data_IF_768924634201
#
_entry.id   IF_768924634201
#
_cell.length_a   1.000
_cell.length_b   1.000
_cell.length_c   1.000
_cell.angle_alpha   90.00
_cell.angle_beta   90.00
_cell.angle_gamma   90.00
#
_symmetry.space_group_name_H-M   'P 1'
#
loop_
_entity.id
_entity.type
_entity.pdbx_description
1 polymer ?
#
# COMPACT_ATOMS: atom_id res chain seq x y z
N UNK A 1 -37.63 -12.77 10.39
CA UNK A 1 -36.84 -12.82 9.03
C UNK A 1 -35.69 -11.94 9.30
N UNK A 2 -34.02 -12.51 8.89
CA UNK A 2 -32.82 -11.88 9.05
C UNK A 2 -33.11 -11.43 7.89
N UNK A 3 -32.61 -10.14 7.26
CA UNK A 3 -32.47 -9.35 5.97
C UNK A 3 -31.13 -9.80 6.19
N UNK A 4 -31.03 -10.10 5.02
CA UNK A 4 -29.72 -10.07 4.03
C UNK A 4 -29.06 -9.13 4.41
N UNK A 5 -27.75 -9.30 4.98
CA UNK A 5 -26.55 -8.35 5.70
C UNK A 5 -26.27 -7.32 3.95
N UNK A 6 -26.15 -6.54 3.64
CA UNK A 6 -25.85 -6.14 2.57
C UNK A 6 -24.04 -5.96 2.67
N UNK A 7 -23.48 -6.59 2.27
CA UNK A 7 -21.45 -6.62 2.46
C UNK A 7 -21.47 -4.69 2.16
N UNK A 8 -20.47 -4.67 3.16
CA UNK A 8 -20.26 -2.74 2.93
C UNK A 8 -19.31 -2.19 1.42
N UNK A 9 -18.96 -3.56 0.96
CA UNK A 9 -18.50 -3.12 -0.64
C UNK A 9 -18.96 -4.51 -1.33
N UNK A 10 -19.62 -4.66 -2.06
CA UNK A 10 -19.91 -5.78 -3.05
C UNK A 10 -19.58 -5.30 -4.27
N UNK A 11 -18.56 -6.34 -4.76
CA UNK A 11 -17.63 -5.73 -6.30
C UNK A 11 -18.77 -7.26 -7.54
N UNK A 12 -19.20 -6.35 -8.53
CA UNK A 12 -19.94 -7.47 -9.27
C UNK A 12 -19.11 -7.40 -11.10
N UNK A 13 -19.21 -8.37 -11.18
CA UNK A 13 -18.92 -8.47 -12.76
C UNK A 13 -19.63 -9.07 -14.03
N UNK A 14 -20.17 -8.09 -14.87
CA UNK A 14 -20.73 -8.65 -15.58
C UNK A 14 -20.53 -8.41 -16.80
N UNK A 15 -20.52 -9.25 -18.16
CA UNK A 15 -20.93 -8.82 -19.28
C UNK A 15 -21.88 -8.18 -20.37
N UNK A 16 -21.77 -7.19 -20.77
CA UNK A 16 -22.82 -6.50 -21.59
C UNK A 16 -22.65 -6.37 -22.64
N UNK A 17 -23.58 -5.79 -23.84
CA UNK A 17 -23.30 -5.80 -25.11
C UNK A 17 -22.36 -4.88 -25.39
N UNK A 18 -21.67 -4.29 -24.78
CA UNK A 18 -20.52 -3.21 -25.13
C UNK A 18 -19.45 -3.52 -24.18
N UNK A 19 -18.96 -4.57 -23.74
CA UNK A 19 -18.25 -5.58 -23.38
C UNK A 19 -18.40 -5.72 -21.77
N UNK A 20 -16.98 -5.82 -20.82
CA UNK A 20 -17.06 -6.26 -19.41
C UNK A 20 -17.42 -4.67 -18.62
N UNK A 21 -18.53 -5.07 -18.00
CA UNK A 21 -19.09 -4.32 -16.69
C UNK A 21 -18.38 -4.60 -15.23
N UNK A 22 -17.52 -3.94 -14.69
CA UNK A 22 -17.41 -3.73 -13.44
C UNK A 22 -18.30 -2.54 -12.70
N UNK A 23 -18.56 -3.69 -11.37
CA UNK A 23 -19.83 -2.57 -10.74
C UNK A 23 -19.60 -2.76 -9.26
N UNK A 24 -18.83 -1.73 -8.52
CA UNK A 24 -18.31 -1.29 -7.03
C UNK A 24 -19.71 -0.67 -6.38
N UNK A 25 -20.15 -1.84 -5.56
CA UNK A 25 -21.35 -0.97 -4.76
C UNK A 25 -20.50 -0.65 -3.38
N UNK A 26 -20.70 0.46 -2.72
CA UNK A 26 -20.17 0.74 -1.86
C UNK A 26 -21.38 1.50 -0.40
N UNK A 27 -21.35 0.61 0.24
CA UNK A 27 -22.19 0.91 1.51
C UNK A 27 -21.60 2.19 2.56
N UNK A 28 -21.47 4.02 2.13
CA UNK A 28 -20.48 4.69 3.22
C UNK A 28 -21.25 4.81 4.13
N UNK A 29 -20.38 4.15 5.22
CA UNK A 29 -20.81 4.34 6.70
C UNK A 29 -19.96 4.87 7.16
N UNK A 30 -20.19 5.74 8.97
CA UNK A 30 -18.95 6.39 9.25
C UNK A 30 -17.77 5.10 10.04
N UNK A 31 -18.31 3.94 9.72
CA UNK A 31 -17.09 2.48 10.18
C UNK A 31 -16.68 2.24 8.62
N UNK A 32 -16.43 3.34 7.97
CA UNK A 32 -16.00 2.76 6.16
C UNK A 32 -14.76 1.71 6.59
N UNK A 33 -14.38 0.90 5.70
CA UNK A 33 -13.63 -0.09 6.05
C UNK A 33 -12.60 0.33 4.79
N UNK A 34 -11.61 1.41 5.13
CA UNK A 34 -10.67 1.55 3.59
C UNK A 34 -10.00 0.14 3.21
N UNK A 35 -9.60 -1.02 3.80
CA UNK A 35 -8.96 -1.77 3.49
C UNK A 35 -9.57 -2.70 2.66
N UNK A 36 -10.63 -2.60 3.09
CA UNK A 36 -11.97 -4.05 1.80
C UNK A 36 -12.27 -3.16 0.41
N UNK A 37 -12.26 -1.64 0.72
CA UNK A 37 -12.42 -0.77 -1.02
C UNK A 37 -11.45 -1.57 -1.52
N UNK A 38 -9.98 -0.83 -0.63
CA UNK A 38 -8.61 -0.92 -1.41
C UNK A 38 -8.76 -2.62 -2.18
N UNK A 39 -8.39 -3.84 -1.70
CA UNK A 39 -9.18 -5.12 -1.64
C UNK A 39 -9.81 -5.16 -3.08
N UNK A 40 -10.96 -4.73 -3.23
CA UNK A 40 -11.87 -5.14 -3.74
C UNK A 40 -11.63 -3.73 -5.04
N UNK A 41 -11.24 -2.84 -5.06
CA UNK A 41 -10.53 -1.82 -6.13
C UNK A 41 -9.48 -3.06 -6.94
N UNK A 42 -8.09 -3.05 -6.00
CA UNK A 42 -7.58 -3.65 -6.86
C UNK A 42 -7.98 -5.12 -7.26
N UNK A 43 -8.94 -6.25 -6.99
CA UNK A 43 -9.81 -6.95 -7.40
C UNK A 43 -10.17 -6.71 -8.94
N UNK A 44 -11.09 -5.50 -8.85
CA UNK A 44 -11.99 -4.70 -10.42
C UNK A 44 -10.58 -4.56 -11.35
N UNK A 45 -9.11 -3.78 -10.91
CA UNK A 45 -8.43 -3.47 -11.55
C UNK A 45 -7.71 -4.91 -12.17
N UNK A 46 -7.46 -5.74 -11.56
CA UNK A 46 -6.82 -7.08 -11.98
C UNK A 46 -7.16 -7.64 -12.88
N UNK A 47 -9.05 -7.73 -12.55
CA UNK A 47 -9.80 -8.25 -13.50
C UNK A 47 -10.17 -7.65 -15.15
N UNK A 48 -10.08 -6.12 -14.77
CA UNK A 48 -9.79 -5.74 -16.11
C UNK A 48 -8.91 -6.25 -17.08
N UNK A 49 -6.97 -5.96 -16.10
CA UNK A 49 -6.25 -6.10 -17.16
C UNK A 49 -6.28 -7.18 -17.75
N UNK A 50 -7.03 -8.82 -16.51
CA UNK A 50 -6.67 -10.22 -17.61
C UNK A 50 -7.89 -10.45 -18.49
N UNK A 51 -9.42 -9.07 -18.58
CA UNK A 51 -9.61 -9.75 -19.65
C UNK A 51 -10.04 -8.34 -20.61
N UNK A 52 -8.47 -7.50 -20.70
CA UNK A 52 -8.63 -6.25 -21.40
C UNK A 52 -8.69 -7.26 -23.06
N UNK A 53 -8.16 -8.42 -23.13
CA UNK A 53 -7.72 -9.06 -24.53
C UNK A 53 -8.98 -9.85 -24.97
N UNK A 54 -9.72 -9.79 -24.11
CA UNK A 54 -10.97 -10.54 -24.01
C UNK A 54 -12.46 -9.62 -24.51
N UNK A 55 -12.26 -9.57 -25.73
CA UNK A 55 -13.82 -8.52 -26.18
C UNK A 55 -15.10 -8.92 -25.73
N UNK A 56 -15.03 -10.15 -26.12
CA UNK A 56 -16.47 -10.59 -25.81
C UNK A 56 -16.42 -12.57 -24.95
N UNK A 57 -17.05 -12.45 -23.91
CA UNK A 57 -17.43 -13.54 -23.93
C UNK A 57 -19.02 -13.79 -23.63
N UNK A 58 -18.81 -15.22 -24.01
CA UNK A 58 -20.46 -16.46 -23.55
C UNK A 58 -20.89 -15.51 -23.20
N UNK A 59 -22.55 -15.26 -22.71
CA UNK A 59 -23.35 -15.02 -22.16
C UNK A 59 -23.10 -15.95 -20.82
N UNK A 60 -23.29 -15.58 -19.47
CA UNK A 60 -23.25 -16.71 -18.77
C UNK A 60 -22.11 -17.18 -17.88
N UNK A 61 -20.80 -16.70 -19.02
CA UNK A 61 -19.27 -17.43 -18.53
C UNK A 61 -19.28 -16.74 -17.12
N UNK A 62 -18.60 -17.15 -16.48
CA UNK A 62 -17.96 -16.69 -14.87
C UNK A 62 -16.73 -15.97 -14.95
N UNK A 63 -16.69 -15.03 -14.41
CA UNK A 63 -15.35 -14.51 -14.64
C UNK A 63 -14.43 -15.04 -13.29
N UNK A 64 -13.24 -15.80 -13.68
CA UNK A 64 -12.33 -15.94 -12.81
C UNK A 64 -11.70 -14.75 -12.17
N UNK A 65 -11.41 -15.30 -10.98
CA UNK A 65 -11.01 -14.04 -10.00
C UNK A 65 -9.56 -14.36 -9.49
N UNK A 66 -9.09 -13.20 -9.49
CA UNK A 66 -7.69 -13.22 -9.30
C UNK A 66 -7.41 -13.57 -8.09
N UNK A 67 -6.27 -15.14 -7.77
CA UNK A 67 -6.14 -15.80 -6.68
C UNK A 67 -5.63 -14.71 -5.53
N UNK A 68 -5.95 -14.92 -4.23
CA UNK A 68 -5.93 -14.32 -3.04
C UNK A 68 -4.31 -13.74 -2.66
N UNK A 69 -3.74 -14.79 -3.22
CA UNK A 69 -2.05 -14.54 -2.70
C UNK A 69 -1.77 -13.20 -3.64
N UNK A 70 -1.98 -13.19 -4.85
CA UNK A 70 -1.67 -12.05 -5.53
C UNK A 70 -2.61 -10.78 -5.11
N UNK A 71 -3.58 -10.91 -4.91
CA UNK A 71 -3.90 -9.60 -4.22
C UNK A 71 -3.75 -9.32 -2.79
N UNK A 72 -3.80 -10.29 -2.33
CA UNK A 72 -2.86 -9.95 -0.75
C UNK A 72 -1.31 -9.55 -0.74
N UNK A 73 -0.64 -10.51 -1.62
CA UNK A 73 0.90 -10.00 -1.79
C UNK A 73 1.07 -8.84 -2.37
N UNK A 74 0.67 -8.36 -3.32
CA UNK A 74 0.36 -6.42 -3.85
C UNK A 74 -0.36 -5.52 -2.73
N UNK A 75 -0.83 -5.85 -1.98
CA UNK A 75 -1.37 -4.93 -0.93
C UNK A 75 -0.52 -4.52 -0.13
N UNK A 76 0.08 -6.27 0.37
CA UNK A 76 1.32 -6.35 1.58
C UNK A 76 3.01 -6.29 0.82
N UNK A 77 2.76 -5.77 -0.27
CA UNK A 77 4.20 -5.50 -0.80
C UNK A 77 4.95 -4.39 -0.57
N UNK A 78 4.71 -3.37 0.20
CA UNK A 78 5.08 -2.24 0.46
C UNK A 78 4.94 -1.97 1.90
N UNK A 79 3.92 -2.67 2.93
CA UNK A 79 3.28 -2.96 3.62
C UNK A 79 4.19 -3.68 4.78
N UNK A 80 5.24 -2.88 5.56
CA UNK A 80 6.77 -2.51 6.35
C UNK A 80 5.64 -2.81 7.84
N UNK A 81 4.41 -3.50 8.31
CA UNK A 81 3.71 -3.45 9.63
C UNK A 81 4.30 -4.54 10.33
N UNK A 82 4.47 -4.93 11.67
CA UNK A 82 5.22 -5.58 12.92
C UNK A 82 4.76 -7.03 12.71
N UNK A 83 3.38 -7.07 12.40
CA UNK A 83 2.63 -8.44 11.68
C UNK A 83 2.93 -9.10 10.35
N UNK A 84 3.05 -8.15 9.69
CA UNK A 84 3.67 -8.38 8.21
C UNK A 84 5.41 -8.96 8.72
N UNK A 85 5.93 -8.71 9.77
CA UNK A 85 7.67 -9.49 9.33
C UNK A 85 7.42 -10.11 10.77
N UNK A 86 6.53 -9.79 11.90
CA UNK A 86 6.53 -11.77 12.00
C UNK A 86 5.71 -12.32 11.53
N UNK A 87 4.95 -12.39 10.95
CA UNK A 87 4.61 -13.10 10.00
C UNK A 87 5.91 -14.16 8.80
N UNK A 88 6.50 -12.89 8.01
CA UNK A 88 7.67 -13.64 7.15
C UNK A 88 8.63 -14.37 8.19
N UNK A 89 9.16 -13.41 9.32
CA UNK A 89 9.94 -14.45 10.42
C UNK A 89 9.46 -15.60 10.27
N UNK A 90 8.47 -15.99 10.66
CA UNK A 90 7.70 -17.25 11.02
C UNK A 90 7.99 -18.37 9.98
N UNK A 91 7.47 -17.49 9.04
CA UNK A 91 7.13 -18.50 7.25
C UNK A 91 9.24 -18.46 7.04
N UNK A 92 9.94 -17.57 7.07
CA UNK A 92 11.54 -18.18 7.25
C UNK A 92 12.17 -19.54 7.85
N UNK A 93 11.71 -19.52 9.22
CA UNK A 93 11.70 -20.51 10.51
C UNK A 93 11.18 -22.03 9.89
N UNK A 94 9.81 -21.65 9.49
CA UNK A 94 9.23 -22.92 8.53
C UNK A 94 8.24 -22.75 7.87
N UNK A 95 9.05 -22.67 6.44
CA UNK A 95 7.93 -22.40 5.43
C UNK A 95 6.77 -23.10 5.15
N UNK A 96 5.26 -22.64 5.29
CA UNK A 96 4.45 -23.96 4.28
C UNK A 96 4.85 -24.24 3.12
N UNK A 97 4.21 -25.03 2.80
CA UNK A 97 4.00 -26.07 1.78
C UNK A 97 3.29 -24.86 0.71
N UNK A 98 4.22 -24.68 -0.80
CA UNK A 98 3.60 -23.64 -1.24
C UNK A 98 2.01 -24.17 -1.74
N UNK A 99 1.89 -25.80 -2.26
CA UNK A 99 0.38 -26.01 -2.70
C UNK A 99 -0.21 -25.68 -1.98
N UNK A 100 -0.54 -25.79 -0.20
CA UNK A 100 -1.27 -25.42 0.75
C UNK A 100 -1.23 -24.41 0.42
N UNK A 101 -0.59 -23.41 0.74
CA UNK A 101 0.22 -21.79 0.44
C UNK A 101 -1.34 -21.18 -0.73
N UNK A 102 -0.83 -21.56 -1.54
CA UNK A 102 -1.66 -21.33 -2.89
C UNK A 102 -2.64 -21.13 -2.89
N UNK A 103 -3.72 -22.42 -1.87
CA UNK A 103 -4.91 -22.94 -2.33
C UNK A 103 -5.85 -22.40 -0.61
N UNK A 104 -4.87 -21.66 0.09
CA UNK A 104 -5.27 -21.67 1.15
C UNK A 104 -6.69 -20.38 1.09
N UNK A 105 -7.70 -20.12 1.88
CA UNK A 105 -8.40 -19.20 1.77
C UNK A 105 -8.58 -18.28 2.85
N UNK A 106 -7.88 -17.65 2.69
CA UNK A 106 -7.25 -15.89 3.93
C UNK A 106 -8.73 -15.57 4.72
N UNK A 107 -9.64 -15.87 4.37
CA UNK A 107 -10.90 -15.24 4.84
C UNK A 107 -11.06 -16.07 5.66
N UNK A 108 -11.15 -17.07 5.53
CA UNK A 108 -11.74 -18.25 6.66
C UNK A 108 -10.12 -18.55 7.77
N UNK A 109 -9.25 -17.33 7.92
CA UNK A 109 -8.48 -17.81 8.35
C UNK A 109 -8.28 -16.59 9.79
N UNK A 110 -8.11 -16.94 10.88
CA UNK A 110 -7.46 -16.60 12.21
C UNK A 110 -6.68 -15.00 11.90
N UNK A 111 -7.03 -13.53 12.65
CA UNK A 111 -5.99 -13.00 12.18
C UNK A 111 -4.40 -12.91 12.15
N UNK A 112 -3.65 -13.91 13.57
CA UNK A 112 -2.25 -14.56 13.29
C UNK A 112 -1.90 -15.09 11.68
N UNK A 113 -2.74 -16.74 11.53
CA UNK A 113 -2.34 -17.49 10.26
C UNK A 113 -2.88 -16.14 8.83
N UNK A 114 -3.86 -15.34 9.41
CA UNK A 114 -3.98 -14.18 7.78
C UNK A 114 -2.55 -13.62 7.86
N UNK A 115 -2.14 -13.05 9.21
CA UNK A 115 -0.97 -12.22 8.68
C UNK A 115 0.54 -12.64 8.14
N UNK A 116 -0.02 -14.47 9.05
CA UNK A 116 1.31 -15.18 7.69
C UNK A 116 1.10 -15.02 6.67
N UNK A 117 -0.11 -15.70 6.41
CA UNK A 117 -0.75 -15.83 4.51
C UNK A 117 -0.24 -14.60 4.17
N UNK A 118 -0.58 -13.31 4.37
CA UNK A 118 -0.51 -11.85 3.93
C UNK A 118 1.32 -11.87 3.45
N UNK A 119 2.15 -12.24 4.63
CA UNK A 119 3.35 -12.38 4.76
C UNK A 119 4.06 -13.31 3.43
N UNK A 120 3.36 -14.31 3.63
CA UNK A 120 3.88 -15.49 2.50
C UNK A 120 3.48 -14.90 0.73
N UNK A 121 2.41 -14.37 0.59
CA UNK A 121 2.18 -13.39 -0.51
C UNK A 121 2.97 -12.88 -0.77
N UNK A 122 3.06 -11.70 -0.22
CA UNK A 122 4.13 -11.03 -0.65
C UNK A 122 5.59 -11.40 -0.60
N UNK A 123 6.18 -12.15 0.42
CA UNK A 123 7.35 -13.39 -0.19
C UNK A 123 7.20 -13.92 -1.39
N UNK A 124 6.27 -14.98 -2.26
CA UNK A 124 6.01 -15.10 -3.18
C UNK A 124 6.27 -13.75 -4.53
N UNK A 125 5.60 -12.77 -3.91
CA UNK A 125 5.48 -12.37 -4.77
C UNK A 125 6.86 -11.13 -5.02
N UNK A 126 7.21 -10.83 -4.37
CA UNK A 126 8.90 -10.39 -4.66
C UNK A 126 10.15 -11.66 -4.93
N UNK A 127 10.14 -12.53 -5.00
CA UNK A 127 10.44 -13.96 -5.28
C UNK A 127 10.35 -13.57 -6.72
N UNK A 128 8.66 -13.27 -7.11
CA UNK A 128 8.68 -13.74 -8.56
C UNK A 128 9.10 -12.21 -9.53
N UNK A 129 9.39 -11.17 -8.18
CA UNK A 129 9.26 -9.53 -9.23
C UNK A 129 11.16 -9.14 -9.44
N UNK A 130 11.62 -10.20 -8.62
CA UNK A 130 12.99 -9.85 -8.72
C UNK A 130 14.23 -10.68 -9.18
N UNK A 131 13.29 -11.89 -10.01
CA UNK A 131 13.89 -12.53 -11.32
C UNK A 131 14.32 -11.74 -12.50
N UNK A 132 14.91 -11.72 -13.16
CA UNK A 132 14.99 -11.45 -14.71
C UNK A 132 13.90 -11.28 -15.30
N UNK A 133 13.15 -10.58 -15.85
CA UNK A 133 11.80 -10.86 -16.53
C UNK A 133 10.75 -11.00 -15.86
N UNK A 134 10.76 -11.21 -14.45
CA UNK A 134 9.40 -11.47 -13.70
C UNK A 134 8.30 -10.43 -13.99
N UNK A 135 9.03 -9.41 -14.27
CA UNK A 135 7.54 -8.29 -13.92
C UNK A 135 6.58 -8.72 -15.43
N UNK A 136 7.41 -8.91 -16.14
CA UNK A 136 7.15 -9.68 -17.63
C UNK A 136 6.17 -10.94 -18.13
N UNK A 137 6.81 -11.78 -17.15
CA UNK A 137 6.06 -13.45 -16.67
C UNK A 137 4.64 -13.34 -15.86
N UNK A 138 5.07 -11.84 -14.91
CA UNK A 138 3.77 -11.45 -14.25
C UNK A 138 2.85 -10.67 -15.66
N UNK A 139 2.99 -10.05 -15.85
CA UNK A 139 2.03 -9.46 -16.92
C UNK A 139 1.27 -10.57 -17.70
N UNK A 140 2.07 -11.42 -17.87
CA UNK A 140 1.73 -13.02 -18.98
C UNK A 140 0.77 -13.82 -18.12
N UNK A 141 1.43 -13.93 -16.88
CA UNK A 141 0.27 -14.79 -16.28
C UNK A 141 -0.88 -14.20 -15.91
N UNK A 142 -1.33 -12.55 -15.73
CA UNK A 142 -2.05 -12.00 -15.44
C UNK A 142 -3.44 -12.12 -16.36
N UNK A 143 -2.34 -12.13 -17.83
CA UNK A 143 -3.30 -12.01 -19.43
C UNK A 143 -4.16 -12.46 -19.57
N UNK A 144 -3.30 -14.18 -19.04
CA UNK A 144 -3.78 -15.77 -19.18
C UNK A 144 -4.40 -15.95 -18.03
N UNK A 145 -4.66 -15.61 -16.60
CA UNK A 145 -5.78 -15.99 -15.82
C UNK A 145 -7.14 -16.78 -16.48
N UNK A 146 -7.72 -15.64 -17.46
CA UNK A 146 -8.89 -16.06 -17.82
C UNK A 146 -8.79 -17.88 -18.43
N UNK A 147 -7.51 -18.20 -18.50
CA UNK A 147 -7.47 -19.88 -18.91
C UNK A 147 -7.06 -20.42 -18.26
N UNK A 148 -6.28 -20.43 -16.68
CA UNK A 148 -6.27 -20.43 -15.92
C UNK A 148 -6.75 -21.95 -15.73
N UNK A 149 -6.08 -23.10 -15.71
CA UNK A 149 -6.44 -24.42 -15.44
C UNK A 149 -6.98 -24.91 -13.73
N UNK A 150 -7.32 -25.72 -13.42
CA UNK A 150 -7.27 -26.22 -12.38
C UNK A 150 -6.46 -26.51 -11.21
N UNK A 151 -5.00 -26.51 -12.08
CA UNK A 151 -3.95 -27.05 -11.58
C UNK A 151 -3.11 -25.82 -11.15
N UNK A 152 -3.15 -25.17 -10.18
CA UNK A 152 -2.42 -23.86 -9.80
C UNK A 152 -0.99 -23.87 -9.65
N UNK A 153 -0.34 -24.70 -9.20
CA UNK A 153 1.09 -25.44 -9.46
C UNK A 153 1.41 -25.41 -11.01
N UNK A 154 0.78 -26.02 -11.79
CA UNK A 154 0.85 -26.45 -13.35
C UNK A 154 1.02 -24.88 -14.39
N UNK A 155 -0.06 -24.08 -13.46
CA UNK A 155 -0.19 -22.61 -14.01
C UNK A 155 0.91 -21.82 -13.94
N UNK A 156 1.11 -21.73 -12.41
CA UNK A 156 2.26 -21.53 -11.84
C UNK A 156 3.71 -21.78 -12.86
N UNK A 157 4.09 -23.08 -12.78
CA UNK A 157 5.07 -23.66 -13.36
C UNK A 157 5.23 -23.05 -15.11
N UNK A 158 4.12 -23.44 -15.41
CA UNK A 158 3.79 -22.74 -17.13
C UNK A 158 4.50 -21.36 -17.04
N UNK A 159 4.41 -20.32 -16.32
CA UNK A 159 4.72 -19.22 -16.32
C UNK A 159 5.53 -18.52 -15.67
N UNK A 160 6.46 -19.52 -14.71
CA UNK A 160 7.91 -19.35 -14.36
C UNK A 160 8.53 -20.70 -13.74
N UNK A 161 9.24 -20.59 -14.97
CA UNK A 161 9.59 -22.12 -15.38
C UNK A 161 10.63 -22.43 -14.52
N UNK A 162 11.34 -21.20 -14.12
CA UNK A 162 12.47 -20.89 -12.78
C UNK A 162 11.96 -20.87 -11.64
N UNK A 163 11.07 -21.41 -11.16
CA UNK A 163 11.36 -22.25 -9.78
C UNK A 163 11.06 -23.58 -9.97
N UNK A 164 10.92 -24.51 -11.15
CA UNK A 164 11.19 -25.57 -10.85
C UNK A 164 10.94 -26.71 -11.82
N UNK A 165 11.25 -27.64 -12.73
CA UNK A 165 10.61 -28.72 -13.28
C UNK A 165 9.69 -29.28 -13.05
N UNK A 166 9.43 -29.37 -11.71
CA UNK A 166 8.41 -30.30 -11.13
C UNK A 166 8.07 -29.56 -10.01
N UNK A 167 7.06 -30.09 -9.32
CA UNK A 167 6.22 -29.33 -8.09
C UNK A 167 7.37 -29.85 -6.73
N UNK A 168 8.07 -30.69 -6.60
CA UNK A 168 8.89 -30.76 -6.05
C UNK A 168 10.31 -29.54 -6.04
N UNK A 169 10.75 -29.43 -7.09
CA UNK A 169 11.44 -28.25 -7.63
C UNK A 169 10.86 -27.10 -7.21
N UNK A 170 9.74 -26.60 -7.06
CA UNK A 170 9.87 -25.66 -7.25
C UNK A 170 9.29 -25.22 -5.38
N UNK A 171 8.49 -26.57 -4.77
CA UNK A 171 8.46 -26.43 -3.73
C UNK A 171 10.23 -26.60 -2.65
N UNK A 172 11.24 -26.76 -3.51
CA UNK A 172 12.56 -26.43 -2.94
C UNK A 172 12.76 -24.80 -3.19
N UNK A 173 12.51 -24.09 -4.49
CA UNK A 173 13.02 -23.03 -4.56
C UNK A 173 12.25 -22.62 -3.11
N UNK A 174 11.22 -22.54 -3.42
CA UNK A 174 9.90 -21.90 -2.35
C UNK A 174 11.02 -21.97 -1.27
N UNK A 175 11.40 -22.68 -0.62
CA UNK A 175 11.40 -23.16 0.57
C UNK A 175 13.42 -22.48 0.82
N UNK A 176 13.83 -22.54 -0.30
CA UNK A 176 15.33 -21.61 -0.15
C UNK A 176 15.04 -20.39 -0.47
N UNK A 177 14.04 -19.89 -1.09
CA UNK A 177 13.74 -18.04 -1.08
C UNK A 177 13.16 -17.59 -0.33
N UNK A 178 12.28 -17.95 0.76
CA UNK A 178 11.87 -17.47 1.99
C UNK A 178 12.55 -16.79 2.80
N UNK A 179 13.45 -17.99 3.58
CA UNK A 179 14.52 -17.25 4.22
C UNK A 179 14.88 -16.25 3.43
N UNK A 180 15.57 -16.34 2.26
CA UNK A 180 16.03 -15.12 2.37
C UNK A 180 15.47 -13.54 1.91
N UNK A 181 14.29 -13.57 1.82
CA UNK A 181 13.49 -12.83 1.55
C UNK A 181 13.16 -12.07 2.82
N UNK A 182 13.02 -13.08 3.72
CA UNK A 182 13.14 -12.80 5.20
C UNK A 182 13.97 -11.67 5.50
N UNK A 183 15.26 -12.55 5.30
CA UNK A 183 16.61 -11.89 5.77
C UNK A 183 16.88 -10.13 5.29
N UNK A 184 16.78 -10.54 3.91
CA UNK A 184 16.22 -8.94 3.23
C UNK A 184 15.88 -7.72 3.99
N UNK A 185 14.11 -8.34 4.07
CA UNK A 185 13.45 -7.53 4.67
C UNK A 185 14.27 -7.30 6.19
N UNK A 186 14.46 -8.24 6.86
CA UNK A 186 14.69 -8.03 8.07
C UNK A 186 16.02 -6.38 8.49
N UNK A 187 16.99 -6.24 7.46
CA UNK A 187 18.23 -5.61 7.45
C UNK A 187 17.36 -4.27 6.36
N UNK A 188 16.35 -4.39 6.17
CA UNK A 188 15.94 -3.19 5.11
C UNK A 188 15.13 -2.22 6.09
N UNK A 189 16.35 -1.03 6.25
CA UNK A 189 15.37 0.52 6.77
C UNK A 189 14.72 0.64 6.41
N UNK A 190 13.57 1.23 6.58
CA UNK A 190 12.44 2.06 6.28
C UNK A 190 12.86 3.60 5.99
N UNK A 191 12.81 3.89 4.68
CA UNK A 191 12.76 4.92 4.45
C UNK A 191 12.69 6.29 5.63
N UNK A 192 12.69 7.57 4.99
CA UNK A 192 12.58 8.83 5.80
C UNK A 192 11.22 8.71 6.10
N UNK A 193 10.05 8.66 4.73
CA UNK A 193 8.46 8.84 4.58
C UNK A 193 8.34 7.61 5.87
N UNK A 194 8.63 6.48 5.32
CA UNK A 194 8.14 5.21 6.34
C UNK A 194 8.05 5.25 7.39
N UNK A 195 8.89 5.73 7.98
CA UNK A 195 9.65 5.89 9.56
C UNK A 195 8.28 6.66 9.60
N UNK A 196 8.44 7.66 9.44
CA UNK A 196 7.15 9.09 9.90
C UNK A 196 6.03 8.81 9.78
N UNK A 197 5.62 7.79 8.69
CA UNK A 197 4.39 7.51 8.96
C UNK A 197 4.00 6.05 9.67
N UNK A 198 5.06 5.39 10.08
CA UNK A 198 5.00 4.09 10.70
C UNK A 198 5.03 4.62 12.32
N UNK A 199 5.94 5.84 13.02
CA UNK A 199 6.05 6.59 14.10
C UNK A 199 4.11 7.00 14.17
N UNK A 200 3.99 7.98 13.00
CA UNK A 200 2.31 8.39 13.31
C UNK A 200 1.14 7.78 13.53
N UNK A 201 1.29 6.48 13.07
CA UNK A 201 0.17 5.57 13.27
C UNK A 201 0.48 4.84 15.15
N UNK A 202 1.55 4.79 15.19
CA UNK A 202 1.82 4.35 16.59
C UNK A 202 1.42 5.46 17.74
N UNK A 203 1.53 7.34 17.24
CA UNK A 203 1.25 7.87 18.11
C UNK A 203 -0.02 8.38 18.05
N UNK A 204 -0.97 7.65 17.25
CA UNK A 204 -2.62 7.41 17.25
C UNK A 204 -3.16 6.46 18.55
N UNK A 205 -2.45 5.85 18.90
CA UNK A 205 -2.59 4.75 19.87
C UNK A 205 -3.02 5.52 21.07
N UNK A 206 -4.38 5.48 21.89
CA UNK A 206 -4.49 5.38 22.64
C UNK A 206 -4.13 4.45 24.31
N UNK A 207 -3.75 5.64 25.02
CA UNK A 207 -3.16 4.09 26.18
C UNK A 207 -3.57 5.01 27.55
N UNK A 208 -4.30 6.33 27.39
CA UNK A 208 -4.80 6.39 28.99
C UNK A 208 -6.32 7.04 28.63
N UNK A 209 -7.19 7.27 29.49
CA UNK A 209 -8.27 8.22 29.58
C UNK A 209 -8.18 9.22 30.61
N UNK A 210 -9.18 10.39 30.67
CA UNK A 210 -8.91 11.54 31.32
C UNK A 210 -9.95 11.15 32.37
N UNK A 211 -9.55 12.06 33.80
CA UNK A 211 -9.75 11.90 34.83
C UNK A 211 -11.34 11.41 34.93
N UNK A 212 -11.93 11.90 34.06
CA UNK A 212 -13.49 11.85 34.03
C UNK A 212 -13.92 10.62 32.99
N UNK A 213 -13.18 9.86 32.54
CA UNK A 213 -13.08 8.76 31.68
C UNK A 213 -13.80 8.65 30.28
N UNK A 214 -14.29 10.08 30.34
CA UNK A 214 -14.59 10.70 28.63
C UNK A 214 -14.05 10.67 27.57
N UNK A 215 -12.51 10.80 27.69
CA UNK A 215 -11.92 11.07 26.91
C UNK A 215 -10.73 10.00 26.76
N UNK A 216 -10.44 9.25 25.91
CA UNK A 216 -8.92 8.25 25.61
C UNK A 216 -8.27 9.27 24.82
N UNK A 217 -6.75 9.30 25.82
CA UNK A 217 -5.94 10.11 25.70
C UNK A 217 -4.47 9.21 24.90
N UNK A 218 -3.85 9.65 23.70
CA UNK A 218 -2.65 9.36 23.00
C UNK A 218 -1.45 9.67 24.15
N UNK A 219 -0.61 8.94 24.13
CA UNK A 219 1.00 9.09 24.55
C UNK A 219 1.36 10.79 25.38
N UNK A 220 1.20 12.05 24.34
CA UNK A 220 1.65 13.38 24.77
C UNK A 220 0.47 13.52 25.31
N UNK A 221 -0.52 13.40 25.11
CA UNK A 221 -1.91 14.02 25.51
C UNK A 221 -1.93 13.59 27.07
N UNK A 222 -1.17 12.03 27.40
CA UNK A 222 -1.33 11.51 28.89
C UNK A 222 -0.17 12.37 29.37
N UNK A 223 1.15 12.78 28.66
CA UNK A 223 2.13 13.18 29.39
C UNK A 223 1.84 14.54 30.32
N UNK A 224 1.14 15.48 29.64
CA UNK A 224 0.48 16.56 29.71
C UNK A 224 -0.95 16.96 30.45
N UNK A 225 -1.70 15.93 30.77
CA UNK A 225 -3.19 15.57 31.26
C UNK A 225 -2.51 15.65 33.18
N UNK A 226 -3.07 16.21 33.75
CA UNK A 226 -3.46 16.11 35.22
C UNK A 226 -4.12 15.42 35.83
N UNK A 227 -3.33 14.19 36.67
CA UNK A 227 -3.77 12.66 36.87
C UNK A 227 -4.66 12.13 35.70
N UNK A 228 -4.10 11.52 34.62
CA UNK A 228 -4.80 10.49 33.40
C UNK A 228 -4.68 9.03 34.44
N UNK A 229 -6.03 8.65 33.78
CA UNK A 229 -6.15 7.25 34.57
C UNK A 229 -5.67 5.99 32.88
N UNK A 230 -4.08 5.65 33.65
CA UNK A 230 -3.48 4.95 32.31
C UNK A 230 -3.69 3.86 32.52
N UNK A 231 -3.86 3.01 30.95
CA UNK A 231 -4.14 1.63 31.00
C UNK A 231 -2.55 1.22 30.39
N UNK A 232 -2.21 0.70 31.63
CA UNK A 232 -0.94 0.24 31.32
C UNK A 232 -0.47 -0.90 30.43
N UNK A 233 -1.43 -1.71 30.34
CA UNK A 233 -1.46 -3.03 29.07
C UNK A 233 -1.48 -2.46 27.51
N UNK A 234 -2.56 -1.14 27.23
CA UNK A 234 -1.81 -0.45 26.17
C UNK A 234 -0.64 0.16 26.30
N UNK A 235 0.01 0.72 27.25
CA UNK A 235 1.23 1.57 26.86
C UNK A 235 2.24 0.29 27.15
N UNK A 236 1.98 -0.43 27.71
CA UNK A 236 3.06 -1.17 27.17
C UNK A 236 3.27 -1.87 25.78
N UNK A 237 2.25 -2.28 25.27
CA UNK A 237 1.94 -2.76 23.90
C UNK A 237 2.44 -1.81 22.90
N UNK A 238 2.14 -0.24 23.12
CA UNK A 238 3.09 0.65 22.77
C UNK A 238 4.27 0.81 22.38
N UNK A 239 5.07 0.38 23.64
CA UNK A 239 6.68 0.40 23.75
C UNK A 239 7.04 -0.34 22.61
N UNK A 240 6.45 -1.70 23.05
CA UNK A 240 6.69 -3.01 22.02
C UNK A 240 7.27 -2.72 20.61
N UNK A 241 5.51 -1.68 20.13
CA UNK A 241 5.79 -1.58 18.93
C UNK A 241 6.79 -0.67 18.60
N UNK A 242 6.88 0.11 19.60
CA UNK A 242 8.06 1.22 19.41
C UNK A 242 9.71 0.85 18.96
N UNK A 243 9.76 -0.22 19.99
CA UNK A 243 10.54 -1.21 20.26
C UNK A 243 11.34 -1.64 18.62
N UNK A 244 9.96 -2.13 18.17
CA UNK A 244 10.28 -3.08 16.64
C UNK A 244 10.89 -2.24 16.26
N UNK A 245 9.90 -1.16 15.43
CA UNK A 245 10.37 0.03 14.72
C UNK A 245 11.50 0.48 14.54
N UNK A 246 12.20 0.96 16.05
CA UNK A 246 13.56 0.98 16.36
C UNK A 246 14.73 0.65 15.47
N UNK A 247 14.05 -1.21 15.33
CA UNK A 247 15.04 -2.09 15.00
C UNK A 247 15.49 -1.61 13.35
N UNK A 248 14.55 -0.82 12.83
CA UNK A 248 14.85 -0.52 11.38
C UNK A 248 14.11 0.53 10.97
N UNK A 249 14.31 1.60 11.73
CA UNK A 249 13.30 3.18 11.72
C UNK A 249 14.94 3.69 10.68
N UNK A 250 14.25 4.51 10.05
CA UNK A 250 15.36 5.07 9.53
C UNK A 250 16.59 5.95 10.50
N UNK A 251 18.12 6.05 10.44
CA UNK A 251 18.95 6.17 11.16
C UNK A 251 18.76 7.80 11.92
N UNK A 252 18.11 8.73 11.22
CA UNK A 252 17.63 10.13 11.38
C UNK A 252 16.64 10.32 12.46
N UNK A 253 15.60 9.35 12.59
CA UNK A 253 14.40 9.27 13.23
C UNK A 253 15.11 8.50 14.38
N UNK A 254 15.29 7.58 14.19
CA UNK A 254 15.89 6.57 15.33
C UNK A 254 15.89 6.75 16.63
N UNK A 255 16.78 8.17 16.89
CA UNK A 255 16.48 8.56 18.43
C UNK A 255 15.39 9.39 18.87
N UNK A 256 14.82 9.74 17.87
CA UNK A 256 12.93 10.44 17.91
C UNK A 256 11.85 8.75 18.71
N UNK A 257 12.09 7.92 17.87
CA UNK A 257 11.57 6.99 18.08
C UNK A 257 11.71 6.06 19.29
N UNK A 258 13.45 6.33 19.66
CA UNK A 258 13.78 5.85 21.15
C UNK A 258 13.15 7.02 22.01
N UNK A 259 13.13 7.85 22.20
CA UNK A 259 12.70 8.54 22.72
C UNK A 259 11.30 8.23 23.14
N UNK A 260 10.12 8.06 21.92
CA UNK A 260 8.58 7.71 22.04
C UNK A 260 8.38 5.99 23.12
N UNK A 261 9.44 5.21 22.86
CA UNK A 261 9.81 3.72 23.09
C UNK A 261 9.66 4.17 24.72
N UNK A 262 10.63 4.86 25.54
CA UNK A 262 11.23 5.00 26.55
C UNK A 262 10.04 5.74 26.96
N UNK A 263 9.39 7.11 26.78
CA UNK A 263 8.45 7.35 27.61
C UNK A 263 6.88 6.82 27.07
N UNK A 264 6.24 5.57 26.38
CA UNK A 264 5.60 4.98 26.62
C UNK A 264 5.89 3.51 28.23
N UNK A 265 6.92 3.13 27.84
CA UNK A 265 8.02 2.01 28.85
C UNK A 265 7.05 3.17 30.59
N UNK A 266 7.67 4.17 30.59
CA UNK A 266 7.39 5.37 31.66
C UNK A 266 6.40 5.23 32.07
N UNK A 267 5.44 6.08 30.92
CA UNK A 267 4.11 6.19 31.17
C UNK A 267 3.46 4.38 31.68
N UNK A 268 3.95 3.18 31.30
CA UNK A 268 3.35 2.01 31.61
C UNK A 268 3.75 1.79 33.05
N UNK A 269 4.67 2.46 33.61
CA UNK A 269 5.17 2.85 34.91
C UNK A 269 4.69 3.58 36.25
N UNK A 270 3.72 4.67 35.69
CA UNK A 270 2.84 5.71 36.69
C UNK A 270 4.01 6.49 36.29
N UNK A 271 5.61 6.87 36.00
CA UNK A 271 6.33 7.61 35.93
C UNK A 271 6.49 8.54 34.23
N UNK A 272 5.88 10.09 34.78
CA UNK A 272 5.64 11.03 33.72
C UNK A 272 6.55 12.29 33.80
N UNK A 273 7.55 11.99 35.03
CA UNK A 273 8.74 13.21 35.59
C UNK A 273 9.59 13.98 33.81
N UNK A 274 9.36 14.58 34.10
CA UNK A 274 10.43 15.07 32.45
C UNK A 274 9.83 14.69 30.89
N UNK A 275 9.00 14.05 30.69
CA UNK A 275 8.39 13.09 29.58
C UNK A 275 8.24 14.57 28.89
N UNK A 276 7.16 15.28 29.28
CA UNK A 276 6.87 16.41 28.62
C UNK A 276 7.72 17.06 27.56
N UNK A 277 9.07 17.67 28.37
CA UNK A 277 9.96 18.32 27.54
C UNK A 277 10.77 17.29 26.99
N UNK A 278 10.71 16.06 27.34
CA UNK A 278 11.35 15.59 26.50
C UNK A 278 10.80 15.01 25.19
N UNK A 279 9.44 14.61 25.34
CA UNK A 279 8.67 14.51 23.75
C UNK A 279 8.69 15.97 22.82
N UNK A 280 8.17 17.01 23.70
CA UNK A 280 8.27 18.33 23.03
C UNK A 280 10.03 18.55 22.10
N UNK A 281 11.08 18.35 22.88
CA UNK A 281 12.51 18.21 22.05
C UNK A 281 12.19 17.33 21.02
N UNK A 282 11.80 16.25 21.01
CA UNK A 282 11.50 14.85 20.06
C UNK A 282 10.83 15.54 18.57
N UNK A 283 9.46 16.47 19.05
CA UNK A 283 8.67 16.74 18.00
C UNK A 283 9.17 17.93 17.17
N UNK A 284 9.85 19.27 17.82
CA UNK A 284 10.78 19.72 16.78
C UNK A 284 12.18 19.47 16.68
N UNK A 285 13.02 18.24 17.10
CA UNK A 285 13.60 17.96 16.37
C UNK A 285 12.88 16.78 15.00
N UNK A 286 11.75 16.54 14.98
CA UNK A 286 11.55 15.47 13.93
C UNK A 286 11.16 16.74 12.76
N UNK A 287 10.26 17.71 13.15
CA UNK A 287 9.81 18.72 12.21
C UNK A 287 11.39 19.29 11.75
N UNK A 288 12.44 19.68 12.21
CA UNK A 288 13.84 20.48 11.21
C UNK A 288 14.69 19.36 10.52
N UNK A 289 13.95 18.12 10.88
CA UNK A 289 14.77 16.66 10.18
C UNK A 289 13.40 16.70 8.83
N UNK A 290 12.40 16.74 9.21
CA UNK A 290 11.15 16.66 8.20
C UNK A 290 11.47 17.44 7.02
N UNK A 291 12.09 19.24 7.47
CA UNK A 291 11.85 20.24 6.69
C UNK A 291 13.03 19.86 5.67
N UNK A 292 14.24 19.74 6.21
CA UNK A 292 15.59 19.23 5.37
C UNK A 292 15.45 18.64 4.56
N UNK A 293 14.47 17.06 4.97
CA UNK A 293 14.68 16.29 4.15
C UNK A 293 13.72 16.48 2.28
N UNK A 294 12.90 17.37 2.91
CA UNK A 294 11.93 18.12 2.07
C UNK A 294 12.71 19.09 1.03
N UNK A 295 13.99 19.59 1.39
CA UNK A 295 14.52 20.48 0.96
C UNK A 295 15.36 19.85 -0.22
N UNK A 296 16.06 18.55 0.54
CA UNK A 296 16.65 17.46 -0.27
C UNK A 296 16.03 16.80 -1.25
N UNK A 297 14.49 16.22 -1.32
CA UNK A 297 13.68 15.98 -2.13
C UNK A 297 14.04 17.30 -3.42
N UNK A 298 13.15 18.02 -3.31
CA UNK A 298 13.07 19.27 -3.62
C UNK A 298 14.04 19.77 -4.82
N UNK A 299 15.49 19.76 -4.63
CA UNK A 299 16.75 19.48 -4.81
C UNK A 299 17.21 18.45 -5.83
N UNK A 300 16.74 17.34 -5.47
CA UNK A 300 16.78 15.96 -6.14
C UNK A 300 16.08 15.95 -7.22
N UNK A 301 14.70 16.74 -7.34
CA UNK A 301 13.76 16.63 -8.22
C UNK A 301 14.33 17.69 -9.29
N UNK A 302 14.50 19.02 -8.95
CA UNK A 302 15.26 20.19 -9.51
C UNK A 302 15.84 19.38 -10.55
N UNK A 303 17.08 18.78 -10.22
CA UNK A 303 18.53 18.50 -10.64
C UNK A 303 18.31 17.18 -11.80
N UNK A 304 17.31 16.38 -11.44
CA UNK A 304 16.62 15.44 -12.73
C UNK A 304 15.83 15.97 -13.47
N UNK A 305 15.47 16.82 -13.31
CA UNK A 305 14.48 17.95 -14.26
C UNK A 305 15.53 18.49 -15.07
N UNK A 306 16.36 19.33 -14.68
CA UNK A 306 17.65 19.84 -15.19
C UNK A 306 18.25 18.82 -16.00
N UNK A 307 18.51 17.95 -15.70
CA UNK A 307 19.27 16.77 -16.42
C UNK A 307 18.74 15.75 -17.00
N UNK A 308 17.66 15.95 -17.21
CA UNK A 308 17.06 15.04 -18.30
C UNK A 308 16.85 15.22 -19.45
N UNK A 309 17.76 14.56 -20.31
CA UNK A 309 18.34 14.57 -21.49
C UNK A 309 17.30 14.37 -22.53
N UNK A 310 16.24 13.81 -22.02
CA UNK A 310 15.03 13.41 -22.88
C UNK A 310 13.41 13.77 -22.65
N UNK A 311 13.47 15.06 -23.56
CA UNK A 311 12.16 15.77 -23.46
C UNK A 311 10.96 14.96 -23.67
N UNK A 312 10.03 15.03 -22.96
CA UNK A 312 8.93 13.95 -22.35
C UNK A 312 8.19 13.55 -24.09
N UNK A 313 8.10 14.45 -24.66
CA UNK A 313 7.41 14.80 -26.23
C UNK A 313 5.81 14.95 -25.58
N UNK A 314 5.80 14.91 -24.68
CA UNK A 314 4.16 15.40 -24.19
C UNK A 314 3.85 17.04 -24.45
N UNK A 315 4.43 17.73 -24.16
CA UNK A 315 4.19 19.50 -24.90
C UNK A 315 4.83 19.78 -26.31
N UNK A 316 5.05 18.43 -26.95
CA UNK A 316 5.90 18.62 -28.46
C UNK A 316 4.78 19.21 -29.15
N UNK A 317 4.05 18.79 -28.94
CA UNK A 317 2.45 19.42 -29.90
C UNK A 317 1.67 20.55 -29.46
N UNK A 318 1.74 21.00 -28.16
CA UNK A 318 1.67 22.16 -27.57
C UNK A 318 2.82 23.55 -28.19
N UNK A 319 3.51 22.90 -28.32
CA UNK A 319 5.15 24.28 -28.66
C UNK A 319 5.11 23.89 -30.23
N UNK A 320 4.55 22.78 -30.99
CA UNK A 320 4.04 22.98 -32.15
C UNK A 320 3.49 23.98 -32.48
N UNK A 321 1.77 24.13 -31.67
CA UNK A 321 1.06 24.96 -32.44
C UNK A 321 1.28 26.03 -31.49
N UNK A 322 2.25 26.55 -31.09
CA UNK A 322 2.51 27.78 -30.65
C UNK A 322 3.69 28.55 -31.94
N UNK A 323 4.05 27.58 -32.37
CA UNK A 323 4.92 27.85 -33.52
C UNK A 323 4.15 28.44 -35.01
N UNK A 324 3.20 27.47 -35.07
CA UNK A 324 2.54 27.66 -35.65
C UNK A 324 1.00 28.57 -35.68
N UNK A 325 1.82 29.78 -35.17
CA UNK A 325 1.16 31.35 -35.42
C UNK A 325 0.69 31.33 -36.79
N UNK A 326 -0.35 30.26 -37.33
CA UNK A 326 -1.35 30.54 -38.26
C UNK A 326 -2.35 31.00 -37.93
N UNK A 327 -2.75 32.55 -38.54
CA UNK A 327 -3.26 33.30 -37.98
C UNK A 327 -4.96 32.34 -38.36
N UNK A 328 -5.69 32.71 -37.05
CA UNK A 328 -6.88 31.95 -37.41
C UNK A 328 -7.61 32.12 -37.98
N UNK A 329 -8.25 31.74 -38.69
CA UNK A 329 -9.11 32.29 -39.68
C UNK A 329 -10.32 33.43 -39.11
N UNK A 330 -9.97 34.47 -38.79
CA UNK A 330 -11.33 35.22 -38.74
C UNK A 330 -12.61 35.16 -38.75
N UNK A 331 -13.38 34.56 -37.50
CA UNK A 331 -14.89 34.01 -37.37
C UNK A 331 -15.12 35.11 -38.25
N UNK A 332 -16.44 35.09 -38.90
CA UNK A 332 -17.42 36.12 -39.70
C UNK A 332 -18.61 36.18 -39.50
N UNK A 333 -18.77 35.67 -37.98
CA UNK A 333 -20.43 35.62 -37.76
C UNK A 333 -20.74 37.03 -36.83
N UNK A 334 -21.87 37.44 -37.08
CA UNK A 334 -22.24 38.53 -36.82
C UNK A 334 -21.78 39.13 -35.36
N UNK A 335 -21.38 38.06 -34.17
CA UNK A 335 -20.70 38.90 -33.16
C UNK A 335 -19.13 39.06 -33.08
N UNK A 336 -18.89 38.48 -33.82
CA UNK A 336 -17.32 38.51 -34.10
C UNK A 336 -17.03 39.88 -35.00
N UNK A 337 -17.74 40.18 -35.98
CA UNK A 337 -17.79 41.25 -36.55
C UNK A 337 -18.23 42.49 -35.82
N UNK A 338 -19.03 42.27 -34.54
CA UNK A 338 -18.97 43.53 -33.64
C UNK A 338 -18.03 43.35 -33.02
N UNK A 339 -17.27 42.52 -32.42
CA UNK A 339 -16.40 42.74 -31.19
C UNK A 339 -15.13 43.52 -32.27
N UNK A 340 -14.67 42.79 -33.63
CA UNK A 340 -13.50 43.74 -34.53
C UNK A 340 -14.10 45.14 -34.74
N UNK A 341 -15.25 45.86 -34.74
CA UNK A 341 -15.60 46.87 -35.32
C UNK A 341 -15.77 48.04 -33.84
N UNK A 342 -15.67 47.36 -32.25
CA UNK A 342 -15.06 47.61 -31.51
C UNK A 342 -13.90 47.41 -31.06
N UNK A 343 -12.92 46.93 -31.24
CA UNK A 343 -11.61 47.11 -31.35
C UNK A 343 -10.86 47.91 -32.20
N UNK A 344 -11.78 48.36 -33.06
CA UNK A 344 -11.14 49.54 -33.82
C UNK A 344 -11.37 50.71 -33.75
N UNK A 345 -12.61 50.77 -32.85
CA UNK A 345 -12.79 52.22 -32.42
C UNK A 345 -12.03 52.87 -31.20
N UNK A 346 -11.05 51.52 -30.68
CA UNK A 346 -10.46 51.84 -29.42
C UNK A 346 -8.95 51.77 -29.23
N UNK A 347 -8.58 51.90 -30.71
CA UNK A 347 -7.36 52.79 -31.00
C UNK A 347 -7.49 54.21 -31.64
#
# INVERSE_FOLDING_TARGET
>A
ANVPEIPPVLLDFSQTGAGLKIQLDLLVTPDSQPALLQREVLRAVLLEISYRSFPSLPAGTPYITPPDWLIDGILTLDNESPEIFDGLDTAAATPPALKEFLTQRPTLLDSPSRALYRACASALLRILLEHDNGRAQLARYLADLPRASTDILADLQSHFPWLGSDSGAMEKTWRENVPRVASERRFALLTFAGTSEQLDECLLTKVAKDRDKKNSLTLDETVRTSRPNIDTVAAKKLGERLMLLTTRAHPLLRPIVVDYQLAAESVARKERHGLAKRLANSIALREKIAARMTEVDDFMNWYEATQAKTASGAFREYLHASAKNDAIPRRRDALSVYLDALETQLQ
#
